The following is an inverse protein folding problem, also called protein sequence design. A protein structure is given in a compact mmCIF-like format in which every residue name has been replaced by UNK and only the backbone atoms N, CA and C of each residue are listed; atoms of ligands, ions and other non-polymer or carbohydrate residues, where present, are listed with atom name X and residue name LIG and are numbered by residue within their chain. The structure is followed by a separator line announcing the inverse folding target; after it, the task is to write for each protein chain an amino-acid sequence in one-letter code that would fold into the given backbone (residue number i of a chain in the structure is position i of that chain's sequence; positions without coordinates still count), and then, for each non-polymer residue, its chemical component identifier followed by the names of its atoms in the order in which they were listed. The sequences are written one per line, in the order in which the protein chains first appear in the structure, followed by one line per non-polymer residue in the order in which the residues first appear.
data_IF_254462087515
#
_entry.id   IF_254462087515
#
_cell.length_a   1.000
_cell.length_b   1.000
_cell.length_c   1.000
_cell.angle_alpha   90.00
_cell.angle_beta   90.00
_cell.angle_gamma   90.00
#
_symmetry.space_group_name_H-M   'P 1'
#
loop_
_entity.id
_entity.type
_entity.pdbx_description
1 polymer ?
#
# COMPACT_ATOMS: atom_id res chain seq x y z
N UNK A 1 -42.00 -11.87 11.70
CA UNK A 1 -40.83 -12.47 11.21
C UNK A 1 -39.57 -12.18 10.31
N UNK A 2 -39.28 -11.18 10.59
CA UNK A 2 -38.46 -10.39 9.16
C UNK A 2 -36.88 -10.95 9.57
N UNK A 3 -36.12 -12.04 9.57
CA UNK A 3 -34.91 -12.26 9.58
C UNK A 3 -33.91 -11.43 9.01
N UNK A 4 -33.40 -10.63 9.86
CA UNK A 4 -32.27 -9.58 9.40
C UNK A 4 -31.45 -10.02 9.40
N UNK A 5 -30.83 -10.57 8.16
CA UNK A 5 -29.38 -11.17 8.45
C UNK A 5 -28.63 -10.41 8.78
N UNK A 6 -27.89 -10.17 10.13
CA UNK A 6 -26.67 -9.55 10.30
C UNK A 6 -25.64 -9.25 9.62
N UNK A 7 -25.69 -8.35 8.87
CA UNK A 7 -24.58 -7.70 8.11
C UNK A 7 -23.60 -6.74 9.16
N UNK A 8 -23.52 -7.64 10.47
CA UNK A 8 -22.50 -6.94 11.08
C UNK A 8 -20.77 -7.46 10.06
N UNK A 9 -20.56 -6.33 10.23
CA UNK A 9 -18.64 -5.65 10.01
C UNK A 9 -18.33 -6.74 8.76
N UNK A 10 -18.26 -5.89 7.57
CA UNK A 10 -17.57 -5.97 6.53
C UNK A 10 -16.60 -4.60 6.76
N UNK A 11 -16.50 -3.79 7.74
CA UNK A 11 -15.77 -3.28 8.08
C UNK A 11 -14.54 -2.68 8.34
N UNK A 12 -14.34 -4.16 8.89
CA UNK A 12 -12.98 -4.75 10.42
C UNK A 12 -11.48 -4.81 9.18
N UNK A 13 -11.11 -4.03 8.49
CA UNK A 13 -9.86 -4.18 7.51
C UNK A 13 -8.68 -2.73 7.37
N UNK A 14 -8.97 -1.61 8.11
CA UNK A 14 -8.40 -0.12 7.56
C UNK A 14 -7.72 -0.09 8.74
N UNK A 15 -8.03 -0.29 9.61
CA UNK A 15 -7.48 -0.17 11.05
C UNK A 15 -5.89 -0.66 11.26
N UNK A 16 -5.43 -1.87 10.42
CA UNK A 16 -4.29 -2.56 10.56
C UNK A 16 -3.65 -2.20 9.09
N UNK A 17 -3.96 -1.21 8.22
CA UNK A 17 -3.53 -0.54 7.06
C UNK A 17 -2.47 0.73 7.39
N UNK A 18 -1.35 0.72 6.64
CA UNK A 18 -0.25 2.06 7.29
C UNK A 18 0.08 2.65 5.66
N UNK A 19 -0.11 3.83 5.35
CA UNK A 19 0.40 4.47 4.30
C UNK A 19 1.66 4.72 4.67
N UNK A 20 2.84 4.91 3.94
CA UNK A 20 3.97 5.88 4.06
C UNK A 20 4.34 6.59 2.90
N UNK A 21 4.65 7.56 2.30
CA UNK A 21 4.58 8.61 1.37
C UNK A 21 6.29 8.86 1.64
N UNK A 22 6.73 9.02 0.28
CA UNK A 22 8.62 9.18 0.12
C UNK A 22 8.22 10.47 -0.91
N UNK A 23 8.75 11.67 -0.52
CA UNK A 23 9.18 12.63 -1.84
C UNK A 23 10.34 12.74 -2.10
N UNK A 24 10.11 12.75 -3.67
CA UNK A 24 11.53 12.99 -4.16
C UNK A 24 11.89 14.25 -4.47
N UNK A 25 13.43 14.69 -4.84
CA UNK A 25 13.56 15.51 -4.79
C UNK A 25 13.33 16.13 -6.60
N UNK A 26 13.16 15.38 -7.46
CA UNK A 26 12.51 15.04 -8.91
C UNK A 26 11.71 14.08 -9.21
N UNK A 27 10.76 14.05 -10.21
CA UNK A 27 10.70 13.14 -10.62
C UNK A 27 11.47 12.21 -11.80
N UNK A 28 12.79 12.67 -11.94
CA UNK A 28 14.08 11.76 -12.32
C UNK A 28 14.44 10.44 -11.55
N UNK A 29 14.43 10.76 -10.38
CA UNK A 29 15.04 10.33 -9.17
C UNK A 29 14.14 9.34 -8.87
N UNK A 30 12.75 9.66 -8.92
CA UNK A 30 11.70 8.42 -9.02
C UNK A 30 12.00 7.70 -10.40
N UNK A 31 11.71 8.35 -11.25
CA UNK A 31 11.90 7.51 -12.53
C UNK A 31 13.04 6.37 -12.79
N UNK A 32 14.33 6.78 -12.20
CA UNK A 32 15.56 6.19 -11.76
C UNK A 32 15.12 5.36 -10.98
N UNK A 33 14.74 5.08 -10.18
CA UNK A 33 14.67 4.36 -8.46
C UNK A 33 13.64 3.37 -9.08
N UNK A 34 12.33 3.34 -9.68
CA UNK A 34 11.73 2.58 -10.36
C UNK A 34 11.74 1.33 -11.82
N UNK A 35 12.75 2.15 -12.14
CA UNK A 35 12.74 1.90 -14.10
C UNK A 35 11.52 2.20 -14.63
N UNK A 36 12.21 3.44 -15.28
CA UNK A 36 10.85 3.96 -16.64
C UNK A 36 10.04 2.44 -17.19
N UNK A 37 8.55 2.62 -16.93
CA UNK A 37 7.83 1.64 -17.35
C UNK A 37 8.36 0.36 -17.20
N UNK A 38 8.91 0.15 -15.99
CA UNK A 38 9.12 -1.52 -15.40
C UNK A 38 8.29 -2.21 -14.27
N UNK A 39 8.02 -3.40 -14.70
CA UNK A 39 7.41 -4.40 -14.43
C UNK A 39 7.90 -5.43 -12.64
N UNK A 40 8.75 -4.23 -12.50
CA UNK A 40 9.88 -4.33 -11.10
C UNK A 40 8.55 -4.04 -10.19
N UNK A 41 7.97 -2.97 -9.89
CA UNK A 41 6.69 -2.31 -9.49
C UNK A 41 5.71 -3.46 -9.38
N UNK A 42 4.99 -4.20 -10.07
CA UNK A 42 4.15 -5.51 -9.91
C UNK A 42 5.22 -6.03 -9.08
N UNK A 43 6.25 -6.42 -9.35
CA UNK A 43 6.43 -7.98 -8.44
C UNK A 43 6.99 -6.95 -7.15
N UNK A 44 7.35 -5.69 -7.05
CA UNK A 44 7.13 -5.23 -5.49
C UNK A 44 6.43 -5.27 -4.43
N UNK A 45 4.81 -4.88 -5.65
CA UNK A 45 3.48 -4.74 -4.87
C UNK A 45 3.61 -6.50 -4.00
N UNK A 46 4.01 -7.56 -5.27
CA UNK A 46 3.59 -8.83 -4.86
C UNK A 46 4.50 -9.43 -3.87
N UNK A 47 5.76 -9.19 -4.11
CA UNK A 47 6.98 -9.56 -2.44
C UNK A 47 6.52 -8.89 -1.62
N UNK A 48 6.23 -7.93 -1.36
CA UNK A 48 6.32 -6.75 -0.04
C UNK A 48 4.70 -7.16 0.47
N UNK A 49 3.72 -7.34 -0.44
CA UNK A 49 2.19 -7.47 -0.36
C UNK A 49 1.56 -6.17 0.19
N UNK A 50 2.11 -5.41 -0.87
CA UNK A 50 1.75 -3.93 -0.69
C UNK A 50 0.94 -2.94 -1.96
N UNK A 51 0.42 -2.21 -1.79
CA UNK A 51 0.06 -1.21 -3.11
C UNK A 51 0.90 0.33 -3.15
N UNK A 52 1.44 -0.24 -3.99
CA UNK A 52 2.57 1.30 -4.32
C UNK A 52 1.63 2.05 -5.57
N UNK A 53 1.65 3.43 -5.17
CA UNK A 53 0.76 4.49 -6.17
C UNK A 53 2.34 5.30 -6.38
N UNK A 54 1.88 6.13 -7.66
CA UNK A 54 2.81 7.13 -8.00
C UNK A 54 1.65 8.70 -7.95
N UNK A 55 2.12 9.84 -7.27
CA UNK A 55 1.70 11.31 -8.15
C UNK A 55 2.75 12.62 -7.78
N UNK A 56 3.29 12.48 -9.36
CA UNK A 56 4.43 13.54 -9.15
C UNK A 56 5.90 13.00 -8.94
N UNK A 57 6.50 13.75 -7.93
CA UNK A 57 7.67 13.14 -7.10
C UNK A 57 7.32 12.60 -6.26
N UNK A 58 6.14 12.05 -5.77
CA UNK A 58 5.48 10.86 -4.69
C UNK A 58 5.40 9.74 -5.10
N UNK A 59 6.34 8.95 -3.95
CA UNK A 59 6.05 7.43 -3.98
C UNK A 59 4.64 7.24 -2.97
N UNK A 60 3.85 6.57 -3.13
CA UNK A 60 2.54 6.23 -2.18
C UNK A 60 2.73 4.66 -2.07
N UNK A 61 3.31 4.08 -0.56
CA UNK A 61 2.88 2.81 -0.20
C UNK A 61 2.50 2.58 0.97
N UNK A 62 1.26 1.85 0.61
CA UNK A 62 0.11 1.07 1.50
C UNK A 62 0.18 -0.18 1.91
N UNK A 63 -0.14 -0.93 2.63
CA UNK A 63 0.22 -2.02 3.37
C UNK A 63 -0.53 -2.34 4.78
N UNK A 64 -0.41 -3.64 5.29
CA UNK A 64 -0.94 -4.02 6.15
C UNK A 64 0.46 -3.65 7.84
N UNK A 65 0.46 -2.82 8.60
CA UNK A 65 1.22 -2.83 9.59
C UNK A 65 1.78 -4.59 10.29
N UNK A 66 2.58 -4.57 10.09
CA UNK A 66 3.13 -5.63 10.51
C UNK A 66 3.72 -5.57 12.26
N UNK A 67 2.39 -6.95 12.76
CA UNK A 67 2.27 -6.81 14.28
C UNK A 67 3.91 -7.34 14.61
N UNK A 68 4.70 -6.64 14.76
CA UNK A 68 5.75 -7.03 15.38
C UNK A 68 5.52 -7.72 17.14
N UNK A 69 5.68 -8.92 17.30
CA UNK A 69 5.74 -9.52 18.79
C UNK A 69 7.06 -9.19 18.72
N UNK A 70 6.79 -8.00 19.76
CA UNK A 70 8.07 -8.01 20.48
C UNK A 70 8.38 -8.90 21.86
N UNK A 71 9.02 -10.41 21.67
CA UNK A 71 9.37 -11.07 23.01
C UNK A 71 10.50 -10.64 24.20
#
# INVERSE_FOLDING_TARGET
MLKTNNIKNKLSNFEDMRQIELTFNSNEDLNLLLGKNSKNLEKLNEALNVKINFFGNKLIIIGKKKKYRIN
#
